data_IF_004848448561
#
_entry.id   IF_004848448561
#
_cell.length_a   1.000
_cell.length_b   1.000
_cell.length_c   1.000
_cell.angle_alpha   90.00
_cell.angle_beta   90.00
_cell.angle_gamma   90.00
#
_symmetry.space_group_name_H-M   'P 1'
#
loop_
_entity.id
_entity.type
_entity.pdbx_description
1 polymer ?
#
# COMPACT_ATOMS: atom_id res chain seq x y z
N UNK A 1 5.85 21.73 -16.78
CA UNK A 1 7.35 20.72 -16.48
C UNK A 1 6.80 20.04 -14.74
N UNK A 2 6.23 21.18 -13.98
CA UNK A 2 6.19 20.61 -12.53
C UNK A 2 5.30 19.61 -12.48
N UNK A 3 4.13 19.50 -12.96
CA UNK A 3 3.27 18.33 -12.81
C UNK A 3 3.67 16.49 -13.33
N UNK A 4 4.83 16.60 -14.58
CA UNK A 4 5.21 15.84 -15.25
C UNK A 4 6.30 14.95 -14.21
N UNK A 5 6.97 15.73 -13.60
CA UNK A 5 7.50 15.62 -12.11
C UNK A 5 7.17 14.63 -10.98
N UNK A 6 5.88 14.96 -11.04
CA UNK A 6 5.31 14.89 -9.60
C UNK A 6 4.40 13.78 -9.27
N UNK A 7 3.74 12.92 -10.77
CA UNK A 7 3.45 11.96 -10.88
C UNK A 7 3.72 11.41 -12.49
N UNK A 8 4.68 11.26 -12.33
CA UNK A 8 5.05 10.28 -13.72
C UNK A 8 4.46 8.88 -13.87
N UNK A 9 4.25 8.25 -12.99
CA UNK A 9 3.39 7.13 -13.10
C UNK A 9 1.71 7.20 -13.52
N UNK A 10 1.31 7.77 -13.22
CA UNK A 10 0.08 8.75 -14.26
C UNK A 10 0.14 8.78 -15.72
N UNK A 11 1.11 9.82 -15.58
CA UNK A 11 1.77 9.62 -16.84
C UNK A 11 2.15 8.98 -17.91
N UNK A 12 2.70 7.89 -17.10
CA UNK A 12 3.28 6.61 -18.26
C UNK A 12 1.99 5.95 -18.19
N UNK A 13 1.26 5.83 -17.26
CA UNK A 13 -0.29 4.90 -16.98
C UNK A 13 -1.12 5.24 -18.12
N UNK A 14 -1.45 6.39 -18.08
CA UNK A 14 -2.60 7.35 -19.47
C UNK A 14 -1.67 7.25 -20.76
N UNK A 15 -0.15 7.28 -20.80
CA UNK A 15 0.33 6.95 -22.28
C UNK A 15 0.48 5.54 -22.52
N UNK A 16 0.43 4.56 -21.64
CA UNK A 16 0.30 3.27 -21.98
C UNK A 16 -1.24 2.89 -22.42
N UNK A 17 -2.62 3.74 -21.52
CA UNK A 17 -3.30 3.65 -22.47
C UNK A 17 -3.64 3.77 -23.45
N UNK A 18 -3.20 5.13 -23.48
CA UNK A 18 -3.73 5.74 -25.11
C UNK A 18 -3.00 4.87 -26.07
N UNK A 19 -1.91 4.40 -26.04
CA UNK A 19 -1.52 3.31 -27.10
C UNK A 19 -1.92 2.04 -27.02
N UNK A 20 -2.93 1.50 -26.05
CA UNK A 20 -3.65 0.27 -26.04
C UNK A 20 -4.59 0.49 -26.80
N UNK A 21 -5.32 1.89 -26.71
CA UNK A 21 -6.52 2.32 -27.49
C UNK A 21 -5.79 2.59 -29.04
N UNK A 22 -4.96 2.50 -29.93
CA UNK A 22 -4.95 2.31 -30.96
C UNK A 22 -4.50 1.09 -31.30
N UNK A 23 -4.02 0.01 -30.27
CA UNK A 23 -4.01 -1.55 -30.91
C UNK A 23 -5.22 -2.87 -30.75
N UNK A 24 -5.81 -2.11 -30.26
CA UNK A 24 -7.31 -2.85 -30.02
C UNK A 24 -8.98 -2.09 -30.65
N UNK A 25 -9.79 -2.92 -30.96
CA UNK A 25 -11.15 -1.74 -30.89
C UNK A 25 -11.37 -1.49 -29.29
N UNK A 26 -11.69 0.09 -29.24
CA UNK A 26 -12.46 0.59 -27.95
C UNK A 26 -13.30 -0.83 -27.47
N UNK A 27 -14.11 -0.82 -28.22
CA UNK A 27 -15.69 -1.89 -27.62
C UNK A 27 -15.10 -3.24 -27.15
N UNK A 28 -14.19 -3.66 -27.22
CA UNK A 28 -13.05 -4.84 -27.01
C UNK A 28 -12.49 -4.83 -25.43
N UNK A 29 -12.45 -3.36 -25.19
CA UNK A 29 -11.39 -2.65 -23.87
C UNK A 29 -12.66 -3.17 -22.77
N UNK A 30 -13.70 -2.60 -22.91
CA UNK A 30 -14.98 -1.92 -22.27
C UNK A 30 -15.43 -3.52 -21.72
N UNK A 31 -15.25 -4.39 -21.88
CA UNK A 31 -16.24 -5.45 -22.42
C UNK A 31 -16.41 -6.52 -21.28
N UNK A 32 -15.05 -6.47 -20.45
CA UNK A 32 -14.61 -7.73 -19.62
C UNK A 32 -14.74 -6.72 -17.94
N UNK A 33 -15.07 -6.84 -16.74
CA UNK A 33 -14.95 -6.12 -15.37
C UNK A 33 -15.09 -4.97 -15.28
N UNK A 34 -15.44 -4.08 -16.60
CA UNK A 34 -15.75 -2.46 -16.04
C UNK A 34 -16.40 -1.87 -14.70
N UNK A 35 -17.12 -2.91 -14.51
CA UNK A 35 -18.04 -2.69 -12.77
C UNK A 35 -17.82 -2.60 -11.66
N UNK A 36 -16.48 -3.67 -11.85
CA UNK A 36 -15.28 -4.20 -10.71
C UNK A 36 -14.91 -2.69 -10.77
N UNK A 37 -13.62 -2.31 -11.56
CA UNK A 37 -12.42 -1.46 -11.50
C UNK A 37 -13.50 -0.38 -11.23
N UNK A 38 -14.69 -0.07 -11.80
CA UNK A 38 -15.39 1.01 -10.92
C UNK A 38 -15.71 1.18 -8.99
N UNK A 39 -16.15 -0.10 -8.78
CA UNK A 39 -16.19 -0.68 -7.32
C UNK A 39 -14.66 -0.62 -7.10
N UNK A 40 -13.91 -0.67 -7.18
CA UNK A 40 -12.26 -0.42 -6.81
C UNK A 40 -12.18 0.52 -6.39
N UNK A 41 -11.81 1.65 -7.73
CA UNK A 41 -11.76 2.94 -7.96
C UNK A 41 -12.56 3.92 -6.76
N UNK A 42 -13.95 3.27 -6.76
CA UNK A 42 -14.92 3.77 -5.72
C UNK A 42 -14.91 3.94 -4.50
N UNK A 43 -14.42 2.57 -4.25
CA UNK A 43 -14.54 2.49 -2.79
C UNK A 43 -12.62 2.52 -2.26
N UNK A 44 -11.59 2.84 -3.42
CA UNK A 44 -10.56 3.51 -2.88
C UNK A 44 -10.75 4.78 -2.47
N UNK A 45 -11.41 5.77 -3.33
CA UNK A 45 -12.17 6.73 -3.64
C UNK A 45 -12.75 7.05 -1.28
N UNK A 46 -13.42 6.23 -1.05
CA UNK A 46 -13.91 6.38 0.16
C UNK A 46 -13.12 5.77 1.36
N UNK A 47 -11.86 5.18 1.65
CA UNK A 47 -11.06 4.89 2.37
C UNK A 47 -9.95 6.17 1.70
N UNK A 48 -9.73 6.72 0.77
CA UNK A 48 -8.60 8.07 0.82
C UNK A 48 -9.15 8.90 1.41
N UNK A 49 -11.14 9.21 1.08
CA UNK A 49 -11.47 10.19 2.19
C UNK A 49 -11.59 10.25 3.55
N UNK A 50 -11.49 9.02 4.27
CA UNK A 50 -11.38 8.55 5.62
C UNK A 50 -10.12 9.05 6.23
N UNK A 51 -8.97 8.56 5.43
CA UNK A 51 -7.75 8.62 5.56
C UNK A 51 -7.72 10.34 5.46
N UNK A 52 -7.77 11.08 4.71
CA UNK A 52 -7.41 12.13 4.39
C UNK A 52 -8.38 13.18 5.72
N UNK A 53 -9.28 12.77 5.90
CA UNK A 53 -10.11 13.14 7.37
C UNK A 53 -9.61 12.83 8.46
N UNK A 54 -8.98 12.13 8.96
CA UNK A 54 -8.27 11.25 9.99
C UNK A 54 -7.21 12.17 10.17
N UNK A 55 -6.42 12.33 9.09
CA UNK A 55 -4.65 13.40 8.65
C UNK A 55 -5.20 14.41 9.32
N UNK A 56 -6.76 15.27 8.74
CA UNK A 56 -6.92 16.39 9.02
C UNK A 56 -7.26 16.69 10.22
N UNK A 57 -7.75 15.88 10.86
CA UNK A 57 -8.22 15.77 12.16
C UNK A 57 -6.92 15.64 13.85
N UNK A 58 -5.59 15.27 13.10
CA UNK A 58 -4.46 15.14 13.70
C UNK A 58 -4.40 13.57 14.26
N UNK A 59 -5.52 12.90 13.80
CA UNK A 59 -6.09 11.31 14.69
C UNK A 59 -4.76 10.36 14.84
N UNK A 60 -3.80 10.11 13.30
CA UNK A 60 -3.15 9.08 13.54
C UNK A 60 -1.78 9.69 13.89
N UNK A 61 -1.41 10.83 13.97
CA UNK A 61 -0.29 11.89 14.67
C UNK A 61 -0.51 11.58 16.60
N UNK A 62 -1.75 11.09 16.97
CA UNK A 62 -2.06 11.15 18.07
C UNK A 62 -1.86 9.53 18.58
N UNK A 63 -2.04 8.73 17.45
CA UNK A 63 -1.54 7.49 18.07
C UNK A 63 -0.40 7.63 17.94
N UNK A 64 0.55 7.73 17.26
CA UNK A 64 1.59 7.97 17.09
C UNK A 64 2.54 8.44 18.69
N UNK A 65 1.67 9.10 19.41
CA UNK A 65 2.37 10.06 20.67
C UNK A 65 1.99 8.98 21.23
N UNK A 66 0.62 8.58 21.55
CA UNK A 66 0.05 7.59 22.61
C UNK A 66 1.21 6.26 22.69
N UNK A 67 1.49 5.76 21.61
CA UNK A 67 2.38 4.62 21.48
C UNK A 67 4.03 4.93 21.95
N UNK A 68 4.28 6.07 21.71
CA UNK A 68 5.29 6.66 22.41
C UNK A 68 5.56 7.46 23.49
N UNK A 69 4.63 7.57 24.26
CA UNK A 69 4.31 8.17 25.54
C UNK A 69 5.34 7.51 26.67
N UNK A 70 5.64 6.34 26.74
CA UNK A 70 6.36 5.94 27.72
C UNK A 70 7.45 5.01 27.37
N UNK A 71 8.06 5.00 25.91
CA UNK A 71 9.42 4.52 26.21
C UNK A 71 10.49 5.44 26.20
N UNK A 72 11.53 4.19 26.79
CA UNK A 72 13.00 4.67 27.66
C UNK A 72 14.18 3.66 26.76
N UNK A 73 14.28 3.36 25.94
CA UNK A 73 15.01 2.90 25.28
C UNK A 73 15.26 3.02 23.49
N UNK A 74 15.96 3.09 22.87
CA UNK A 74 16.57 3.32 21.63
C UNK A 74 15.44 1.89 21.05
N UNK A 75 15.90 1.04 21.32
CA UNK A 75 14.99 -0.37 21.04
C UNK A 75 13.61 -0.22 20.89
N UNK A 76 13.03 -0.23 21.95
CA UNK A 76 11.77 0.25 22.34
C UNK A 76 10.71 1.07 21.46
N UNK A 77 11.99 2.34 21.23
CA UNK A 77 11.36 3.47 20.19
C UNK A 77 11.14 2.97 18.77
N UNK A 78 12.50 2.39 18.00
CA UNK A 78 12.13 1.59 16.89
C UNK A 78 11.11 0.59 16.36
N UNK A 79 11.45 0.13 17.56
CA UNK A 79 10.19 -0.91 17.54
C UNK A 79 8.72 -0.69 17.55
N UNK A 80 8.31 0.64 17.85
CA UNK A 80 7.10 1.32 17.80
C UNK A 80 7.29 2.09 16.67
N UNK A 81 7.79 2.79 16.28
CA UNK A 81 8.37 3.51 14.67
C UNK A 81 8.08 2.60 13.73
N UNK A 82 8.41 1.78 14.02
CA UNK A 82 8.72 0.48 12.73
C UNK A 82 6.41 -1.08 12.80
N UNK A 83 6.22 -0.87 13.80
CA UNK A 83 5.32 -1.95 14.55
C UNK A 83 3.79 -0.19 13.87
N UNK A 84 3.93 0.58 14.14
CA UNK A 84 3.29 1.73 14.12
C UNK A 84 2.75 1.95 12.35
N UNK A 85 3.48 1.90 11.13
CA UNK A 85 3.20 1.72 9.85
C UNK A 85 2.58 0.27 9.67
N UNK A 86 3.04 -0.78 10.31
CA UNK A 86 2.46 -2.02 10.04
C UNK A 86 0.83 -2.45 10.72
N UNK A 87 0.70 -1.67 11.52
CA UNK A 87 -0.60 -2.02 11.71
C UNK A 87 -1.46 -1.05 11.93
N UNK A 88 -0.82 0.22 11.26
CA UNK A 88 -1.86 0.90 10.27
C UNK A 88 -2.05 0.54 9.14
N UNK A 89 -1.03 -0.17 8.44
CA UNK A 89 -1.69 0.08 6.87
C UNK A 89 -2.40 -1.18 7.04
N UNK A 90 -2.31 -2.08 7.80
CA UNK A 90 -3.66 -2.96 7.74
C UNK A 90 -5.08 -1.88 7.35
N UNK A 91 -5.01 -1.02 8.22
CA UNK A 91 -6.25 -0.17 8.20
C UNK A 91 -6.42 0.53 7.21
N UNK A 92 -5.49 1.92 6.63
CA UNK A 92 -5.20 2.62 6.38
C UNK A 92 -4.48 3.39 4.80
N UNK A 93 -3.93 1.75 4.70
CA UNK A 93 -3.28 1.26 3.24
C UNK A 93 -1.57 1.62 4.07
N UNK A 94 -0.61 0.77 3.35
CA UNK A 94 0.82 1.38 3.25
C UNK A 94 1.03 2.68 2.89
N UNK A 95 0.46 3.08 1.75
CA UNK A 95 0.94 4.86 1.40
C UNK A 95 0.73 5.80 1.95
N UNK A 96 -0.06 5.61 3.22
CA UNK A 96 -0.59 6.39 3.73
C UNK A 96 -0.45 6.36 5.38
N UNK A 97 0.14 5.11 5.87
CA UNK A 97 0.99 4.98 7.12
C UNK A 97 2.75 5.40 6.75
N UNK A 98 2.61 5.26 5.69
CA UNK A 98 4.23 5.88 5.86
C UNK A 98 4.30 7.31 5.32
N UNK A 99 3.07 7.92 4.08
CA UNK A 99 3.27 9.72 4.10
C UNK A 99 3.11 10.36 5.68
N UNK A 100 2.65 9.45 6.62
CA UNK A 100 2.06 9.98 8.12
C UNK A 100 3.43 9.81 9.06
N UNK A 101 3.56 8.30 9.12
CA UNK A 101 4.61 7.83 10.06
C UNK A 101 6.29 8.11 9.59
N UNK A 102 6.55 8.15 8.56
CA UNK A 102 7.78 8.05 8.20
C UNK A 102 8.41 10.10 8.39
N UNK A 103 7.75 10.91 8.10
CA UNK A 103 8.45 12.27 8.65
C UNK A 103 8.29 12.95 10.00
N UNK A 104 7.36 11.74 10.32
CA UNK A 104 6.63 11.77 12.14
C UNK A 104 8.52 11.06 12.72
N UNK A 105 8.88 9.91 12.12
CA UNK A 105 9.98 8.75 12.86
C UNK A 105 11.04 9.71 13.03
N UNK A 106 11.38 10.45 11.37
CA UNK A 106 12.36 11.30 10.94
C UNK A 106 12.38 12.62 12.33
N UNK A 107 11.75 12.98 12.53
CA UNK A 107 11.70 14.07 13.19
C UNK A 107 11.95 13.44 14.88
N UNK A 108 11.33 12.20 15.12
CA UNK A 108 11.85 11.74 16.57
C UNK A 108 13.23 11.04 16.42
N UNK A 109 13.65 10.51 15.24
CA UNK A 109 14.58 10.41 15.46
C UNK A 109 16.22 11.61 15.86
N UNK A 110 15.52 12.32 14.94
CA UNK A 110 16.40 13.46 15.29
C UNK A 110 16.04 14.08 16.42
N UNK A 111 15.20 14.53 17.17
CA UNK A 111 15.19 14.61 18.67
C UNK A 111 15.63 13.68 19.91
N UNK A 112 15.72 12.29 19.22
CA UNK A 112 16.55 11.30 20.13
C UNK A 112 17.85 11.28 19.66
N UNK A 113 18.60 12.03 19.05
CA UNK A 113 19.89 12.41 18.34
C UNK A 113 20.23 10.64 17.74
N UNK A 114 19.29 10.34 16.81
CA UNK A 114 19.34 9.02 16.81
C UNK A 114 19.75 9.20 15.10
N UNK A 115 19.92 10.44 14.70
CA UNK A 115 20.00 10.38 13.30
C UNK A 115 21.28 9.22 11.97
N UNK A 116 21.37 8.59 12.98
CA UNK A 116 22.64 7.04 12.34
C UNK A 116 21.51 6.31 12.05
N UNK A 117 20.39 5.92 12.78
CA UNK A 117 19.36 4.86 12.68
C UNK A 117 18.10 5.31 11.83
N UNK A 118 18.25 6.69 11.60
CA UNK A 118 17.34 7.02 10.55
C UNK A 118 16.77 6.13 9.10
N UNK A 119 18.04 5.59 8.12
CA UNK A 119 18.05 5.16 7.22
C UNK A 119 17.43 3.88 7.76
N UNK A 120 18.13 2.97 9.15
CA UNK A 120 17.37 1.82 9.05
C UNK A 120 16.03 1.64 9.39
N UNK A 121 15.72 2.82 10.21
CA UNK A 121 14.07 2.96 10.57
C UNK A 121 13.05 3.15 9.39
N UNK A 122 13.71 3.73 8.68
CA UNK A 122 12.73 4.07 7.43
C UNK A 122 12.68 3.33 6.42
N UNK A 123 13.97 2.46 6.14
CA UNK A 123 13.61 1.05 5.19
C UNK A 123 13.04 0.54 6.18
N UNK A 124 13.21 -0.44 7.59
CA UNK A 124 11.85 -1.12 8.15
C UNK A 124 10.28 -0.67 8.32
N UNK A 125 10.30 0.73 8.51
CA UNK A 125 9.02 1.36 8.56
C UNK A 125 8.23 1.26 7.32
N UNK A 126 9.24 1.11 5.88
CA UNK A 126 8.92 0.88 4.04
C UNK A 126 8.18 -1.00 4.21
N UNK A 127 9.10 -1.57 4.93
CA UNK A 127 9.37 -3.32 4.96
C UNK A 127 7.70 -3.02 6.13
N UNK A 128 7.63 -2.90 6.65
CA UNK A 128 6.33 -2.88 8.02
C UNK A 128 5.49 -2.69 7.19
N UNK A 129 4.96 -1.35 6.79
CA UNK A 129 3.92 -0.96 6.12
C UNK A 129 3.09 -2.10 5.01
N UNK A 130 4.23 -2.42 3.78
CA UNK A 130 4.02 -3.30 3.03
C UNK A 130 3.28 -4.53 3.72
N UNK A 131 4.77 -4.98 4.65
CA UNK A 131 4.14 -6.68 5.03
C UNK A 131 2.67 -6.50 5.68
N UNK A 132 2.60 -5.10 6.87
CA UNK A 132 1.05 -5.23 7.67
C UNK A 132 0.03 -4.65 6.17
N UNK A 133 0.33 -3.99 5.53
CA UNK A 133 -0.88 -3.83 4.45
C UNK A 133 -1.56 -5.10 3.99
N UNK A 134 -0.77 -6.04 3.86
CA UNK A 134 -0.90 -7.65 3.00
C UNK A 134 -2.41 -8.26 3.36
N UNK A 135 -2.85 -7.90 4.76
CA UNK A 135 -3.64 -8.93 5.61
C UNK A 135 -4.72 -8.48 5.46
N UNK A 136 -5.44 -7.29 4.81
CA UNK A 136 -6.39 -6.23 4.64
C UNK A 136 -6.62 -6.29 3.04
N UNK A 137 -7.93 -6.52 2.65
CA UNK A 137 -8.51 -5.72 1.10
C UNK A 137 -8.00 -4.42 0.77
N UNK A 138 -8.19 -3.43 1.83
CA UNK A 138 -8.17 -2.24 1.73
C UNK A 138 -6.32 -1.67 2.11
N UNK A 139 -5.64 -2.51 2.69
CA UNK A 139 -4.42 -1.95 2.93
C UNK A 139 -3.82 -1.67 1.76
N UNK A 140 -3.80 -2.63 0.66
CA UNK A 140 -2.95 -2.05 -0.63
C UNK A 140 -4.18 -1.64 -2.06
N UNK A 141 -4.21 -0.48 -3.03
CA UNK A 141 -5.16 -1.05 -3.81
C UNK A 141 -5.39 -2.25 -4.51
N UNK A 142 -4.10 -2.75 -4.49
CA UNK A 142 -3.92 -4.22 -5.93
C UNK A 142 -4.68 -5.08 -5.04
N UNK A 143 -4.73 -4.96 -3.45
CA UNK A 143 -5.32 -6.23 -2.60
C UNK A 143 -6.65 -6.04 -2.80
N UNK A 144 -7.48 -4.52 -2.83
CA UNK A 144 -9.01 -4.38 -2.45
C UNK A 144 -9.07 -4.58 -4.39
N UNK A 145 -8.75 -4.66 -4.83
CA UNK A 145 -8.83 -5.36 -6.44
C UNK A 145 -9.22 -6.54 -6.98
N UNK A 146 -8.22 -7.57 -6.51
CA UNK A 146 -8.52 -8.65 -6.13
C UNK A 146 -9.79 -9.42 -4.99
N UNK A 147 -9.83 -8.36 -3.50
CA UNK A 147 -11.05 -8.96 -2.79
C UNK A 147 -11.89 -8.57 -3.97
N UNK A 148 -12.29 -7.45 -4.77
CA UNK A 148 -13.79 -7.09 -5.47
C UNK A 148 -14.08 -8.30 -6.71
N UNK A 149 -13.20 -9.23 -6.97
CA UNK A 149 -13.36 -10.53 -7.64
C UNK A 149 -13.71 -11.51 -7.15
N UNK A 150 -14.13 -11.35 -5.59
CA UNK A 150 -13.77 -12.43 -4.90
C UNK A 150 -15.15 -13.94 -5.00
N UNK A 151 -16.25 -13.08 -5.75
CA UNK A 151 -17.32 -13.54 -6.13
C UNK A 151 -17.40 -14.61 -7.22
N UNK A 152 -16.29 -14.01 -8.23
CA UNK A 152 -15.79 -14.40 -9.65
C UNK A 152 -14.90 -15.31 -8.80
N UNK A 153 -13.71 -15.17 -8.10
CA UNK A 153 -12.85 -16.62 -7.62
C UNK A 153 -13.92 -17.88 -6.32
N UNK A 154 -14.74 -17.46 -6.26
CA UNK A 154 -15.58 -18.40 -4.98
C UNK A 154 -14.81 -18.01 -3.82
N UNK A 155 -14.59 -17.35 -3.67
CA UNK A 155 -13.73 -17.02 -1.95
C UNK A 155 -14.13 -15.79 -0.93
N UNK A 156 -14.17 -15.96 0.53
CA UNK A 156 -14.34 -14.76 1.26
C UNK A 156 -13.47 -14.33 1.88
N UNK A 157 -13.85 -13.39 3.01
CA UNK A 157 -12.76 -12.91 3.84
C UNK A 157 -11.67 -13.15 4.87
N UNK A 158 -12.07 -14.83 5.10
CA UNK A 158 -11.53 -15.47 6.00
C UNK A 158 -10.65 -16.30 4.72
N UNK A 159 -10.71 -16.57 3.78
CA UNK A 159 -9.92 -17.73 2.93
C UNK A 159 -9.23 -16.63 2.68
N UNK A 160 -9.46 -15.77 2.08
CA UNK A 160 -8.29 -14.21 1.98
C UNK A 160 -7.61 -13.67 3.03
N UNK A 161 -7.68 -13.92 3.39
CA UNK A 161 -6.82 -13.80 5.47
C UNK A 161 -5.57 -14.85 5.55
N UNK A 162 -6.60 -16.13 5.45
CA UNK A 162 -6.01 -17.15 5.90
C UNK A 162 -4.84 -17.72 4.26
N UNK A 163 -4.99 -16.91 3.21
CA UNK A 163 -4.23 -17.34 2.31
C UNK A 163 -2.71 -16.56 2.70
N UNK A 164 -3.21 -14.90 2.88
CA UNK A 164 -1.83 -14.03 3.63
C UNK A 164 -1.61 -14.16 4.87
N UNK A 165 -1.73 -14.77 5.67
CA UNK A 165 -1.49 -14.84 7.39
C UNK A 165 -0.06 -15.54 6.97
N UNK A 166 0.10 -16.63 6.75
CA UNK A 166 1.50 -17.16 6.58
C UNK A 166 2.44 -16.59 6.21
N UNK A 167 2.50 -15.82 5.70
CA UNK A 167 3.25 -14.64 4.16
C UNK A 167 3.33 -13.33 5.09
N UNK A 168 2.37 -13.21 6.12
CA UNK A 168 2.43 -11.69 6.91
C UNK A 168 3.17 -11.99 8.25
N UNK A 169 2.74 -13.39 9.10
CA UNK A 169 3.51 -13.60 9.75
C UNK A 169 4.96 -13.55 10.11
N UNK A 170 5.36 -14.55 8.80
CA UNK A 170 7.05 -14.87 8.01
C UNK A 170 7.79 -13.54 8.54
N UNK A 171 6.94 -12.69 7.48
CA UNK A 171 7.39 -10.79 7.07
C UNK A 171 7.45 -10.04 8.50
N UNK A 172 6.79 -10.44 9.63
CA UNK A 172 6.93 -9.94 10.76
C UNK A 172 7.43 -10.31 11.57
N UNK A 173 8.16 -11.75 11.60
CA UNK A 173 8.96 -12.40 12.17
C UNK A 173 10.32 -11.26 12.09
N UNK A 174 10.59 -11.62 10.63
CA UNK A 174 11.64 -11.10 9.75
C UNK A 174 12.10 -9.81 10.27
N UNK A 175 10.90 -8.90 10.27
CA UNK A 175 10.68 -7.58 10.82
C UNK A 175 11.62 -7.32 11.78
N UNK A 176 10.88 -7.70 13.08
CA UNK A 176 11.04 -8.00 14.66
C UNK A 176 12.51 -8.17 14.95
N UNK A 177 12.79 -9.51 14.38
CA UNK A 177 14.17 -9.84 14.39
C UNK A 177 14.99 -9.35 13.92
N UNK A 178 14.79 -8.20 12.72
CA UNK A 178 15.45 -6.92 12.30
C UNK A 178 15.63 -5.63 13.09
N UNK A 179 15.01 -5.46 13.71
CA UNK A 179 14.69 -4.66 15.06
C UNK A 179 15.17 -5.47 16.15
N UNK A 180 15.13 -6.55 16.80
CA UNK A 180 15.66 -6.77 17.80
C UNK A 180 17.80 -6.57 17.63
N UNK A 181 17.80 -7.00 16.54
CA UNK A 181 19.85 -6.72 16.15
C UNK A 181 19.76 -4.80 16.54
N UNK A 182 19.19 -4.20 16.63
CA UNK A 182 19.48 -2.80 17.01
C UNK A 182 19.77 -2.78 18.49
N UNK A 183 20.77 -2.13 18.28
CA UNK A 183 21.83 -1.57 20.09
C UNK A 183 20.45 -1.32 20.68
N UNK A 184 20.04 -1.86 22.36
CA UNK A 184 19.31 -1.86 23.63
C UNK A 184 20.00 -0.73 24.03
N UNK A 185 19.70 1.15 23.79
CA UNK A 185 20.44 2.11 25.36
C UNK A 185 19.64 2.45 25.86
N UNK A 186 19.54 3.20 26.81
CA UNK A 186 18.31 3.89 27.48
C UNK A 186 19.04 5.19 26.77
N UNK A 187 16.81 5.55 26.36
CA UNK A 187 16.95 7.30 25.60
C UNK A 187 17.66 8.23 27.05
N UNK A 188 18.51 9.54 26.19
CA UNK A 188 18.92 10.60 26.80
C UNK A 188 17.45 11.76 26.91
N UNK A 189 17.28 11.58 26.23
CA UNK A 189 16.00 12.69 26.55
C UNK A 189 14.68 11.92 26.01
N UNK A 190 13.49 12.49 26.89
CA UNK A 190 12.16 12.23 26.71
C UNK A 190 11.73 12.70 25.59
N UNK A 191 11.21 11.87 24.88
CA UNK A 191 9.68 12.22 23.66
C UNK A 191 9.13 12.93 23.84
N UNK A 192 9.17 14.46 23.62
CA UNK A 192 8.20 14.77 24.04
C UNK A 192 7.26 16.11 23.13
N UNK A 193 6.50 15.05 22.07
CA UNK A 193 5.69 15.16 20.87
C UNK A 193 4.25 15.37 21.25
N UNK A 194 3.72 16.68 21.21
CA UNK A 194 2.06 16.73 21.60
C UNK A 194 1.40 16.81 20.56
N UNK A 195 0.75 15.66 20.53
CA UNK A 195 -0.60 15.88 19.21
C UNK A 195 -1.94 16.17 19.87
N UNK A 196 -2.53 16.94 19.60
CA UNK A 196 -3.84 17.01 19.50
C UNK A 196 -4.87 16.92 18.68
N UNK A 197 -5.96 16.01 19.08
CA UNK A 197 -6.95 15.91 17.75
C UNK A 197 -8.16 17.16 17.97
N UNK A 198 -8.26 17.42 16.95
CA UNK A 198 -8.68 19.07 16.66
C UNK A 198 -10.38 18.46 16.67
N UNK A 199 -11.05 17.48 16.54
CA UNK A 199 -12.25 17.31 16.40
C UNK A 199 -12.54 16.19 16.66
N UNK A 200 -13.29 15.72 18.15
CA UNK A 200 -13.42 14.19 18.07
C UNK A 200 -14.55 13.76 17.90
N UNK A 201 -15.35 14.40 17.48
CA UNK A 201 -16.90 13.83 17.12
C UNK A 201 -16.65 13.41 15.49
N UNK A 202 -15.78 14.45 14.63
CA UNK A 202 -15.69 14.02 13.59
C UNK A 202 -14.71 12.91 13.28
N UNK A 203 -13.82 12.45 14.37
CA UNK A 203 -12.95 11.63 14.40
C UNK A 203 -13.81 10.42 14.65
N UNK A 204 -15.01 10.39 15.52
CA UNK A 204 -15.96 9.24 16.01
C UNK A 204 -16.67 8.69 14.10
N UNK A 205 -17.36 9.88 13.52
CA UNK A 205 -18.16 9.29 12.59
C UNK A 205 -17.19 8.95 11.52
N UNK A 206 -15.92 9.43 11.72
CA UNK A 206 -14.53 8.87 10.43
C UNK A 206 -14.50 7.72 10.25
N UNK A 207 -14.60 6.80 12.08
CA UNK A 207 -14.19 5.16 12.52
C UNK A 207 -15.86 4.68 11.79
N UNK A 208 -17.28 5.63 12.35
CA UNK A 208 -18.17 4.68 12.02
C UNK A 208 -18.25 5.05 10.47
N UNK A 209 -18.38 5.47 9.22
CA UNK A 209 -18.25 5.46 8.27
C UNK A 209 -16.75 4.58 7.65
N UNK A 210 -15.78 4.20 8.64
CA UNK A 210 -14.89 3.22 7.71
C UNK A 210 -15.25 2.20 8.05
N UNK A 211 -16.14 1.68 9.63
CA UNK A 211 -16.73 0.74 9.38
C UNK A 211 -17.68 0.36 8.69
N UNK A 212 -18.57 1.38 8.06
CA UNK A 212 -19.51 1.24 7.05
C UNK A 212 -18.65 0.88 5.70
N UNK A 213 -17.79 0.96 5.33
CA UNK A 213 -16.84 0.81 3.99
C UNK A 213 -16.49 -0.50 4.19
N UNK A 214 -16.29 -1.11 5.11
CA UNK A 214 -15.93 -2.72 5.78
C UNK A 214 -16.84 -3.37 5.45
N UNK A 215 -18.01 -3.57 6.12
CA UNK A 215 -19.00 -3.71 5.54
C UNK A 215 -19.55 -3.91 4.51
N UNK A 216 -19.25 -2.86 3.36
CA UNK A 216 -19.55 -2.83 2.02
C UNK A 216 -18.58 -3.57 1.30
N UNK A 217 -17.39 -3.24 1.52
CA UNK A 217 -16.69 -4.31 1.14
C UNK A 217 -16.64 -5.36 0.89
N UNK A 218 -17.24 -6.58 1.91
CA UNK A 218 -17.63 -7.79 2.43
C UNK A 218 -19.22 -8.19 1.83
N UNK A 219 -19.32 -7.44 0.93
CA UNK A 219 -21.30 -7.35 0.11
C UNK A 219 -22.12 -7.28 0.88
N UNK A 220 -21.77 -6.88 2.09
CA UNK A 220 -23.22 -6.94 3.49
C UNK A 220 -24.05 -5.59 3.02
N UNK A 221 -23.52 -4.61 2.28
CA UNK A 221 -24.55 -3.59 2.17
C UNK A 221 -24.14 -2.81 0.71
N UNK A 222 -25.20 -2.89 -0.44
CA UNK A 222 -24.87 -2.36 -1.87
C UNK A 222 -24.24 -0.83 -1.49
N UNK A 223 -23.37 -0.82 -2.44
CA UNK A 223 -22.22 -0.07 -2.89
C UNK A 223 -22.86 1.31 -2.89
N UNK A 224 -23.79 1.78 -3.42
CA UNK A 224 -24.09 3.39 -3.89
C UNK A 224 -24.78 3.50 -2.41
N UNK A 225 -25.39 3.04 -1.64
CA UNK A 225 -25.85 3.22 -0.60
C UNK A 225 -24.74 3.86 0.09
N UNK A 226 -23.49 3.37 0.26
CA UNK A 226 -22.64 4.03 1.01
C UNK A 226 -21.92 5.10 0.32
N UNK A 227 -21.82 5.20 -0.82
CA UNK A 227 -21.05 6.32 -1.45
C UNK A 227 -21.94 7.73 -1.83
N UNK A 228 -23.55 7.19 -1.22
CA UNK A 228 -24.44 8.15 -1.01
C UNK A 228 -23.87 8.96 0.42
N UNK A 229 -23.79 7.99 1.41
CA UNK A 229 -23.68 8.29 2.73
C UNK A 229 -22.56 8.95 3.47
N UNK A 230 -21.18 8.47 2.40
CA UNK A 230 -20.32 9.16 2.46
C UNK A 230 -20.22 10.27 1.95
N UNK A 231 -20.52 10.99 0.35
CA UNK A 231 -20.13 11.77 -0.05
C UNK A 231 -21.35 12.75 0.74
N UNK A 232 -22.58 12.72 1.20
CA UNK A 232 -23.28 13.73 1.91
C UNK A 232 -22.33 13.91 3.51
N UNK A 233 -22.13 12.73 3.95
CA UNK A 233 -21.16 12.84 5.25
C UNK A 233 -19.71 13.98 5.21
N UNK A 234 -19.14 13.43 4.04
CA UNK A 234 -17.98 14.74 3.68
C UNK A 234 -18.64 16.18 3.46
N UNK A 235 -19.39 16.66 2.53
CA UNK A 235 -19.56 17.49 2.04
C UNK A 235 -20.43 18.26 3.44
N UNK A 236 -21.16 17.76 4.23
CA UNK A 236 -21.42 18.83 5.67
C UNK A 236 -20.26 18.62 6.22
N UNK A 237 -19.56 17.91 6.86
CA UNK A 237 -19.16 18.24 8.01
C UNK A 237 -17.46 18.61 6.93
N UNK A 238 -16.99 18.05 6.27
CA UNK A 238 -15.27 18.35 6.08
C UNK A 238 -15.26 18.32 4.70
N UNK A 239 -16.25 19.59 3.60
CA UNK A 239 -16.20 19.69 2.32
C UNK A 239 -14.80 19.98 1.36
N UNK A 240 -14.05 20.81 2.23
CA UNK A 240 -12.54 21.12 1.91
C UNK A 240 -11.57 19.69 1.68
N UNK A 241 -12.26 18.56 2.32
CA UNK A 241 -11.07 17.03 2.09
C UNK A 241 -11.12 16.60 0.65
N UNK A 242 -12.23 17.33 -0.17
CA UNK A 242 -12.31 16.58 -1.93
C UNK A 242 -11.28 16.85 -2.27
N UNK A 243 -10.75 18.31 -1.80
CA UNK A 243 -9.38 18.90 -2.67
C UNK A 243 -8.20 18.31 -2.33
N UNK A 244 -7.90 17.74 -1.18
CA UNK A 244 -6.71 17.28 -0.30
C UNK A 244 -6.43 15.78 -0.93
N UNK A 245 -7.72 15.01 -1.38
CA UNK A 245 -7.24 13.25 -1.76
C UNK A 245 -6.50 13.61 -3.23
N UNK A 246 -5.70 12.60 -3.18
CA UNK A 246 -4.72 12.56 -4.49
C UNK A 246 -5.70 11.97 -5.07
N UNK A 247 -6.33 12.38 -5.96
CA UNK A 247 -7.02 11.33 -7.15
C UNK A 247 -6.14 11.13 -7.96
N UNK A 248 -4.93 11.19 -8.26
CA UNK A 248 -3.57 10.43 -9.23
C UNK A 248 -4.02 9.32 -9.01
N UNK A 249 -3.91 8.74 -8.36
CA UNK A 249 -3.82 6.90 -7.98
C UNK A 249 -5.20 6.36 -8.57
N UNK A 250 -6.17 7.01 -8.54
CA UNK A 250 -7.33 6.74 -9.06
C UNK A 250 -7.41 6.65 -10.57
N UNK A 251 -6.86 7.58 -11.18
CA UNK A 251 -6.78 7.26 -12.70
C UNK A 251 -5.85 6.32 -12.88
N UNK A 252 -4.71 6.55 -12.35
CA UNK A 252 -3.71 5.61 -12.50
C UNK A 252 -4.28 3.69 -12.71
N UNK A 253 -5.03 3.52 -11.77
CA UNK A 253 -6.06 2.38 -11.48
C UNK A 253 -6.83 1.79 -12.96
N UNK A 254 -7.68 3.40 -13.31
CA UNK A 254 -8.25 3.14 -14.32
C UNK A 254 -7.40 3.29 -15.93
N UNK A 255 -6.54 3.77 -15.55
CA UNK A 255 -5.63 3.66 -17.18
C UNK A 255 -5.13 2.47 -16.94
N UNK A 256 -4.32 1.75 -16.02
CA UNK A 256 -3.79 0.45 -15.80
C UNK A 256 -4.49 -0.51 -16.30
N UNK A 257 -5.67 -0.15 -15.92
CA UNK A 257 -6.48 -1.43 -15.96
C UNK A 257 -6.86 -1.28 -18.26
N UNK A 258 -7.40 0.12 -18.57
CA UNK A 258 -7.54 0.11 -19.84
C UNK A 258 -6.35 -0.37 -20.60
N UNK A 259 -5.57 -0.10 -20.49
CA UNK A 259 -3.60 -1.18 -20.88
C UNK A 259 -4.00 -2.69 -20.73
N UNK A 260 -4.23 -3.01 -19.32
CA UNK A 260 -4.21 -4.34 -19.42
C UNK A 260 -5.35 -5.19 -20.44
N UNK A 261 -6.21 -4.71 -20.47
CA UNK A 261 -7.29 -5.05 -21.50
C UNK A 261 -7.03 -5.17 -22.52
N UNK A 262 -6.24 -3.84 -22.97
CA UNK A 262 -5.81 -3.91 -24.47
C UNK A 262 -4.88 -5.11 -24.63
N UNK A 263 -3.93 -5.11 -23.75
CA UNK A 263 -2.65 -6.23 -23.84
C UNK A 263 -3.82 -7.33 -23.98
N UNK A 264 -4.64 -7.82 -23.01
CA UNK A 264 -5.08 -9.59 -23.28
C UNK A 264 -5.78 -9.70 -24.46
N UNK A 265 -5.84 -8.48 -25.55
CA UNK A 265 -6.72 -8.92 -26.86
C UNK A 265 -5.85 -8.74 -27.99
N UNK A 266 -4.32 -8.76 -27.23
CA UNK A 266 -3.60 -8.97 -28.34
C UNK A 266 -2.73 -10.14 -28.40
N UNK A 267 -3.06 -11.01 -29.50
CA UNK A 267 -2.98 -12.14 -29.63
C UNK A 267 -1.21 -13.01 -29.60
N UNK A 268 -0.09 -11.75 -29.55
CA UNK A 268 1.08 -12.06 -29.13
C UNK A 268 1.99 -11.92 -28.49
N UNK A 269 1.29 -10.70 -27.29
CA UNK A 269 1.22 -10.71 -26.02
C UNK A 269 0.76 -11.81 -25.06
N UNK A 270 -0.64 -12.00 -25.47
CA UNK A 270 -1.41 -12.86 -24.50
C UNK A 270 -0.85 -14.30 -24.50
N UNK A 271 -0.52 -14.77 -25.70
CA UNK A 271 0.53 -16.19 -25.85
C UNK A 271 1.42 -16.14 -25.11
N UNK A 272 2.48 -14.88 -24.62
CA UNK A 272 3.80 -14.89 -23.77
C UNK A 272 3.52 -14.94 -22.53
N UNK A 273 2.10 -14.13 -22.38
CA UNK A 273 1.85 -14.07 -20.83
C UNK A 273 1.25 -15.27 -20.39
N UNK A 274 0.76 -16.08 -21.34
CA UNK A 274 0.08 -17.11 -20.85
C UNK A 274 0.45 -18.82 -20.76
N UNK A 275 1.77 -18.76 -21.48
CA UNK A 275 2.54 -18.99 -21.27
C UNK A 275 3.71 -18.97 -19.78
N UNK A 276 4.20 -18.21 -19.06
CA UNK A 276 4.67 -17.62 -18.46
C UNK A 276 3.70 -17.44 -16.80
N UNK A 277 2.28 -17.65 -17.40
CA UNK A 277 1.03 -17.37 -16.50
C UNK A 277 1.14 -18.83 -15.88
N UNK A 278 1.45 -19.89 -17.08
CA UNK A 278 0.80 -21.45 -16.28
C UNK A 278 2.30 -22.13 -16.21
N UNK A 279 3.49 -21.74 -16.45
CA UNK A 279 4.45 -21.82 -15.67
C UNK A 279 4.46 -21.42 -13.98
N UNK A 280 4.67 -20.18 -13.73
CA UNK A 280 4.33 -20.17 -12.36
C UNK A 280 3.83 -18.48 -12.19
N UNK A 281 2.65 -18.21 -11.58
CA UNK A 281 1.73 -17.08 -11.72
C UNK A 281 1.93 -16.55 -10.81
N UNK A 282 3.35 -16.69 -9.56
CA UNK A 282 3.30 -16.33 -8.56
C UNK A 282 4.86 -15.49 -8.73
N UNK A 283 6.00 -16.48 -9.13
CA UNK A 283 6.86 -15.84 -9.62
C UNK A 283 6.98 -14.86 -11.05
N UNK A 284 5.78 -15.31 -11.56
CA UNK A 284 6.17 -14.00 -12.96
C UNK A 284 5.37 -13.06 -12.30
N UNK A 285 4.29 -12.77 -11.43
CA UNK A 285 4.14 -11.57 -10.80
C UNK A 285 5.09 -11.13 -9.99
N UNK A 286 5.75 -11.54 -9.06
CA UNK A 286 7.22 -10.86 -8.18
C UNK A 286 8.12 -10.60 -9.52
N UNK A 287 8.15 -11.21 -10.61
CA UNK A 287 9.02 -10.64 -11.31
C UNK A 287 8.85 -9.38 -12.39
N UNK A 288 7.62 -9.33 -12.71
CA UNK A 288 6.80 -8.37 -13.50
C UNK A 288 6.56 -7.07 -12.49
N UNK A 289 6.48 -7.29 -11.17
CA UNK A 289 6.65 -6.11 -10.15
C UNK A 289 7.34 -5.50 -9.93
N UNK A 290 9.04 -6.20 -10.41
CA UNK A 290 10.43 -5.12 -10.40
C UNK A 290 10.53 -4.05 -11.39
N UNK A 291 9.30 -4.14 -12.27
CA UNK A 291 9.70 -3.51 -13.18
C UNK A 291 8.41 -2.73 -13.53
N UNK A 292 7.22 -2.87 -13.10
CA UNK A 292 6.40 -2.06 -13.31
C UNK A 292 5.45 -1.53 -12.01
N UNK A 293 5.69 -2.68 -11.25
CA UNK A 293 5.26 -1.85 -9.75
C UNK A 293 3.67 -2.95 -9.28
N UNK A 294 3.34 -3.47 -8.01
CA UNK A 294 2.57 -4.39 -7.44
C UNK A 294 1.28 -3.91 -7.96
N UNK A 295 0.84 -2.83 -7.79
CA UNK A 295 -0.41 -2.22 -8.91
C UNK A 295 -0.82 -2.62 -10.37
N UNK A 296 0.59 -2.36 -11.37
CA UNK A 296 -0.06 -2.51 -12.33
C UNK A 296 0.74 -3.70 -12.70
N UNK A 297 1.25 -4.71 -12.00
CA UNK A 297 1.63 -6.15 -12.26
C UNK A 297 0.28 -7.28 -12.07
N UNK A 298 -0.59 -6.67 -10.52
CA UNK A 298 -1.57 -7.05 -10.72
C UNK A 298 -2.27 -7.10 -11.66
N UNK A 299 -2.98 -5.92 -11.99
CA UNK A 299 -3.95 -5.52 -13.19
C UNK A 299 -3.62 -5.99 -14.49
N UNK A 300 -2.05 -6.32 -14.44
CA UNK A 300 -1.32 -6.93 -15.84
C UNK A 300 -2.33 -8.74 -15.91
N UNK A 301 -1.66 -9.21 -15.16
CA UNK A 301 -1.48 -10.28 -15.09
C UNK A 301 -2.39 -11.37 -14.58
N UNK A 302 -3.32 -10.47 -13.55
CA UNK A 302 -4.73 -11.08 -13.01
C UNK A 302 -5.50 -11.79 -14.39
N UNK A 303 -5.98 -11.23 -15.39
CA UNK A 303 -6.96 -11.62 -16.18
C UNK A 303 -6.17 -13.11 -17.33
N UNK A 304 -5.17 -13.71 -16.61
CA UNK A 304 -4.33 -15.02 -17.40
C UNK A 304 -4.32 -15.69 -16.71
N UNK A 305 -5.03 -15.77 -15.27
CA UNK A 305 -4.81 -17.00 -14.11
C UNK A 305 -6.17 -16.92 -13.54
N UNK A 306 -6.37 -18.17 -12.77
CA UNK A 306 -7.79 -18.25 -12.19
C UNK A 306 -7.30 -18.29 -10.43
N UNK A 307 -5.80 -18.75 -10.85
CA UNK A 307 -5.30 -18.63 -8.78
C UNK A 307 -4.43 -17.13 -8.56
N UNK A 308 -5.66 -16.38 -8.21
CA UNK A 308 -5.78 -14.92 -7.54
C UNK A 308 -4.93 -14.90 -6.61
N UNK A 309 -4.68 -15.85 -5.78
CA UNK A 309 -3.46 -16.12 -4.61
C UNK A 309 -2.32 -16.16 -5.14
N UNK A 310 -2.13 -16.67 -5.95
CA UNK A 310 -0.42 -16.47 -6.38
C UNK A 310 -0.56 -15.00 -7.05
N UNK A 311 -1.04 -14.68 -8.04
CA UNK A 311 -1.23 -12.80 -8.17
C UNK A 311 -0.88 -12.64 -7.13
N UNK A 312 -1.71 -12.34 -6.20
CA UNK A 312 -1.77 -11.70 -5.03
C UNK A 312 -0.69 -11.45 -4.34
N UNK A 313 -0.31 -12.55 -3.90
CA UNK A 313 0.93 -12.79 -2.90
C UNK A 313 2.12 -12.33 -4.02
N UNK A 314 2.23 -13.05 -4.76
CA UNK A 314 3.02 -12.31 -6.03
C UNK A 314 3.47 -10.87 -6.23
N UNK A 315 2.72 -10.62 -6.36
CA UNK A 315 2.43 -8.78 -6.12
C UNK A 315 2.90 -7.66 -5.21
N UNK A 316 2.45 -8.45 -3.86
CA UNK A 316 2.80 -8.31 -2.34
C UNK A 316 4.45 -8.83 -2.51
N UNK A 317 4.79 -9.88 -2.51
CA UNK A 317 5.73 -9.92 -2.21
C UNK A 317 7.00 -9.32 -3.21
N UNK A 318 6.57 -9.16 -4.76
CA UNK A 318 7.40 -8.14 -5.83
C UNK A 318 7.33 -6.99 -5.40
N UNK A 319 6.22 -6.39 -4.10
CA UNK A 319 7.16 -4.81 -3.84
C UNK A 319 8.02 -4.66 -3.35
N UNK A 320 9.20 -5.96 -3.00
CA UNK A 320 10.29 -5.83 -1.79
C UNK A 320 11.56 -5.23 -2.71
N UNK A 321 11.76 -5.46 -4.71
CA UNK A 321 13.01 -5.53 -4.99
C UNK A 321 14.01 -4.17 -5.53
N UNK A 322 12.89 -3.50 -6.15
CA UNK A 322 13.18 -2.14 -6.27
C UNK A 322 12.06 -1.29 -5.62
N UNK A 323 12.88 0.19 -5.30
CA UNK A 323 12.28 1.12 -5.05
C UNK A 323 11.14 1.47 -5.99
N UNK A 324 11.38 1.49 -7.34
CA UNK A 324 9.56 1.22 -8.22
C UNK A 324 8.86 0.34 -7.93
N UNK A 325 9.37 -0.69 -7.38
CA UNK A 325 8.34 -1.91 -7.61
C UNK A 325 6.98 -1.78 -6.71
N UNK A 326 7.58 -0.63 -5.82
CA UNK A 326 6.69 -0.45 -4.66
C UNK A 326 6.66 1.20 -4.33
N UNK A 327 5.03 1.81 -4.71
CA UNK A 327 5.08 2.88 -4.32
C UNK A 327 5.21 3.60 -3.12
N UNK A 328 4.93 2.68 -1.96
CA UNK A 328 5.60 3.03 -0.28
C UNK A 328 7.02 3.30 -0.41
N UNK A 329 7.78 2.51 -1.42
CA UNK A 329 9.31 2.30 -1.06
C UNK A 329 10.05 4.31 -2.05
N UNK A 330 8.98 4.18 -2.83
CA UNK A 330 9.32 6.11 -3.44
C UNK A 330 8.74 7.01 -1.97
N UNK A 331 7.83 6.91 -1.37
CA UNK A 331 7.66 7.39 -0.49
C UNK A 331 8.78 7.98 0.72
N UNK A 332 9.10 6.79 1.04
CA UNK A 332 10.13 6.95 2.46
C UNK A 332 11.37 7.55 1.74
N UNK A 333 11.87 6.79 0.79
CA UNK A 333 12.92 7.30 0.08
C UNK A 333 12.99 8.98 -0.28
N UNK A 334 11.61 9.38 -0.66
CA UNK A 334 11.53 11.10 -1.14
C UNK A 334 11.86 11.39 0.31
N UNK A 335 10.79 11.34 1.39
CA UNK A 335 11.54 12.16 2.64
C UNK A 335 12.35 11.85 3.13
N UNK A 336 13.11 10.73 3.19
CA UNK A 336 14.78 10.57 3.67
C UNK A 336 15.62 11.58 2.61
N UNK A 337 15.27 11.71 1.61
CA UNK A 337 16.00 12.71 0.80
C UNK A 337 15.63 14.14 0.55
N UNK A 338 14.90 14.34 1.99
CA UNK A 338 14.68 15.94 1.85
C UNK A 338 15.77 16.20 3.20
N UNK A 339 16.05 15.57 4.22
CA UNK A 339 17.60 16.00 5.07
C UNK A 339 18.54 16.26 4.69
N UNK A 340 19.23 17.27 5.42
CA UNK A 340 20.15 17.82 4.89
C UNK A 340 21.69 17.15 4.68
N UNK A 341 21.98 15.92 5.41
CA UNK A 341 22.55 14.85 5.39
C UNK A 341 22.43 13.73 4.75
N UNK A 342 21.24 13.59 4.07
CA UNK A 342 20.48 12.83 3.42
C UNK A 342 21.60 11.98 1.97
N UNK A 343 21.79 10.37 2.31
CA UNK A 343 22.51 9.89 1.35
C UNK A 343 22.13 8.51 0.53
N UNK A 344 21.40 9.01 -1.00
CA UNK A 344 21.05 8.27 -1.62
C UNK A 344 21.14 6.47 -1.81
N UNK A 345 23.00 7.01 -1.55
CA UNK A 345 23.48 5.74 -1.98
C UNK A 345 23.52 4.42 -0.79
N UNK A 346 24.11 5.22 0.73
CA UNK A 346 23.91 4.91 1.68
C UNK A 346 22.27 4.43 2.33
N UNK A 347 21.03 5.00 1.79
CA UNK A 347 20.00 4.10 1.60
C UNK A 347 19.92 3.30 0.78
N UNK A 348 20.18 3.54 -0.20
CA UNK A 348 19.92 2.06 -1.49
C UNK A 348 20.41 0.77 -0.77
N UNK A 349 21.89 0.97 -0.60
CA UNK A 349 22.61 -0.28 0.30
C UNK A 349 21.36 -0.61 1.21
N UNK A 350 21.37 -0.30 2.34
CA UNK A 350 20.60 -0.72 3.90
C UNK A 350 18.82 -1.43 2.81
N UNK A 351 18.06 -0.60 1.83
CA UNK A 351 16.87 -0.94 1.62
C UNK A 351 17.48 -2.27 0.61
N UNK A 352 18.51 -2.38 -0.31
CA UNK A 352 18.47 -3.77 -0.95
C UNK A 352 18.79 -4.90 -0.48
N UNK A 353 19.79 -4.56 0.86
CA UNK A 353 19.67 -5.32 1.75
C UNK A 353 19.07 -6.05 2.58
N UNK A 354 17.85 -5.59 3.21
CA UNK A 354 16.31 -5.28 4.20
C UNK A 354 15.34 -6.47 3.26
N UNK A 355 15.72 -5.83 1.38
CA UNK A 355 14.43 -6.29 0.67
C UNK A 355 14.67 -7.69 0.40
N UNK A 356 16.20 -7.85 -0.54
CA UNK A 356 16.59 -9.28 -0.53
C UNK A 356 16.42 -9.77 0.40
N UNK A 357 16.51 -9.94 1.40
CA UNK A 357 16.13 -10.72 2.55
C UNK A 357 14.54 -11.13 2.64
N UNK A 358 13.49 -10.09 3.00
CA UNK A 358 12.59 -10.12 2.30
C UNK A 358 12.00 -10.86 1.26
N UNK A 359 12.64 -11.06 -0.07
CA UNK A 359 12.54 -11.58 -1.05
C UNK A 359 12.74 -13.38 -0.74
N UNK A 360 13.92 -13.61 -0.07
CA UNK A 360 14.65 -14.73 0.01
C UNK A 360 13.40 -15.51 1.07
N UNK A 361 13.24 -14.95 1.66
CA UNK A 361 12.24 -15.64 2.92
C UNK A 361 11.10 -15.78 2.25
N UNK A 362 10.47 -14.85 1.78
CA UNK A 362 9.08 -15.08 1.42
C UNK A 362 9.10 -15.61 0.36
N UNK A 363 9.73 -15.88 -1.03
CA UNK A 363 9.19 -16.73 -1.97
C UNK A 363 9.12 -17.90 -1.33
N UNK A 364 10.14 -18.72 -1.32
CA UNK A 364 10.03 -20.30 -0.41
C UNK A 364 8.78 -20.10 0.40
N UNK A 365 8.15 -18.97 1.73
CA UNK A 365 7.44 -19.36 2.07
C UNK A 365 5.92 -19.59 1.62
N UNK A 366 5.55 -18.96 0.33
CA UNK A 366 4.56 -19.57 -0.14
C UNK A 366 4.39 -20.69 -0.72
N UNK A 367 5.77 -20.95 -1.20
CA UNK A 367 5.63 -22.49 -2.03
C UNK A 367 5.20 -23.66 -0.64
N UNK A 368 5.39 -23.26 0.31
CA UNK A 368 5.26 -24.23 1.69
C UNK A 368 4.19 -24.49 2.08
N UNK A 369 3.60 -22.96 1.93
CA UNK A 369 2.50 -22.35 3.45
C UNK A 369 0.91 -22.21 2.13
N UNK A 370 1.44 -21.43 0.97
CA UNK A 370 0.40 -21.66 0.31
C UNK A 370 -0.17 -22.13 -0.83
#
# INVERSE_FOLDING_TARGET
MGFIKKDYLLVISALLAIISLFLVPFDTVLSYSYERILDTICTLLLFLLIVAGLRECNALNKIAQLALSNIRTTRALCLVLILLPFFCAMLFSNDVSLLTFVPLAIAILGMADMKRMMIVVVVLQTVAANVGSYLTPFGNPHNLYIFNMHDIYGFDLLEYEMKLIPIVVVGAIVLLTLTMLIRNKPLESKIDESAEIKDKRVVLILIALFALAIITVVDLIPFYITLIVFIAAFLIMMPKIFMKVNYSILFIFFFLFVFANGLTNMESVHSVISDLMAWDPMLTTVMTSQVTSNVPSTILLQPFTSDWGAVLVGADIGGFGTPIASMASIISLKFYLQEEDSSILSYLKVFFLVNIVMLAVLIPTYYIFC
#
